data_IF_731670095488
#
_entry.id   IF_731670095488
#
_cell.length_a   1.000
_cell.length_b   1.000
_cell.length_c   1.000
_cell.angle_alpha   90.00
_cell.angle_beta   90.00
_cell.angle_gamma   90.00
#
_symmetry.space_group_name_H-M   'P 1'
#
loop_
_entity.id
_entity.type
_entity.pdbx_description
1 polymer ?
#
# COMPACT_ATOMS: atom_id res chain seq x y z
N UNK A 1 -57.25 -3.66 30.13
CA UNK A 1 -56.30 -3.26 29.21
C UNK A 1 -55.92 -3.57 30.79
N UNK A 2 -54.73 -4.79 31.28
CA UNK A 2 -54.52 -4.51 32.86
C UNK A 2 -52.88 -3.93 32.75
N UNK A 3 -52.63 -3.01 33.39
CA UNK A 3 -51.43 -2.18 33.62
C UNK A 3 -50.28 -3.27 33.94
N UNK A 4 -50.52 -4.33 34.65
CA UNK A 4 -49.65 -4.93 35.24
C UNK A 4 -49.09 -5.98 33.65
N UNK A 5 -50.08 -6.24 32.70
CA UNK A 5 -49.49 -6.34 31.72
C UNK A 5 -48.36 -5.85 30.93
N UNK A 6 -48.23 -4.46 30.79
CA UNK A 6 -47.29 -3.85 29.95
C UNK A 6 -46.46 -3.49 30.63
N UNK A 7 -46.40 -3.74 32.07
CA UNK A 7 -44.80 -3.73 33.02
C UNK A 7 -43.83 -4.80 32.47
N UNK A 8 -44.93 -5.79 32.12
CA UNK A 8 -43.96 -7.02 32.13
C UNK A 8 -43.42 -6.87 30.76
N UNK A 9 -44.15 -6.81 29.79
CA UNK A 9 -43.72 -6.59 28.23
C UNK A 9 -42.32 -5.62 28.45
N UNK A 10 -42.67 -4.65 28.90
CA UNK A 10 -41.62 -3.58 28.56
C UNK A 10 -39.84 -3.91 29.58
N UNK A 11 -40.23 -4.79 30.69
CA UNK A 11 -38.84 -5.22 31.37
C UNK A 11 -37.93 -6.52 30.14
N UNK A 12 -38.98 -7.55 29.46
CA UNK A 12 -39.14 -8.23 28.52
C UNK A 12 -37.52 -7.47 27.44
N UNK A 13 -38.32 -6.66 26.77
CA UNK A 13 -37.87 -5.47 25.11
C UNK A 13 -36.64 -4.79 26.21
N UNK A 14 -36.65 -4.71 27.56
CA UNK A 14 -35.30 -3.98 28.06
C UNK A 14 -34.05 -5.37 28.21
N UNK A 15 -34.55 -6.05 28.85
CA UNK A 15 -33.26 -7.03 28.79
C UNK A 15 -32.97 -7.85 27.71
N UNK A 16 -34.00 -8.02 26.10
CA UNK A 16 -33.58 -8.19 25.30
C UNK A 16 -32.60 -7.67 24.05
N UNK A 17 -32.69 -6.14 24.67
CA UNK A 17 -32.42 -5.24 24.38
C UNK A 17 -30.72 -4.77 24.76
N UNK A 18 -30.73 -4.89 25.50
CA UNK A 18 -29.75 -5.45 26.69
C UNK A 18 -28.31 -6.56 26.23
N UNK A 19 -29.16 -7.75 26.19
CA UNK A 19 -28.44 -9.01 25.86
C UNK A 19 -27.88 -8.81 24.06
N UNK A 20 -28.77 -8.63 23.18
CA UNK A 20 -28.37 -8.26 22.34
C UNK A 20 -27.26 -7.67 21.76
N UNK A 21 -27.02 -6.48 22.06
CA UNK A 21 -25.79 -5.90 21.91
C UNK A 21 -24.08 -6.83 22.28
N UNK A 22 -24.55 -7.40 23.36
CA UNK A 22 -23.30 -8.32 23.67
C UNK A 22 -23.10 -9.34 22.62
N UNK A 23 -23.97 -9.53 21.83
CA UNK A 23 -23.75 -10.99 20.92
C UNK A 23 -23.46 -10.56 19.07
N UNK A 24 -24.18 -9.06 19.15
CA UNK A 24 -23.64 -8.09 17.83
C UNK A 24 -22.18 -7.18 18.43
N UNK A 25 -21.21 -7.43 18.83
CA UNK A 25 -19.91 -7.08 19.24
C UNK A 25 -19.52 -6.45 17.65
N UNK A 26 -19.25 -5.00 17.41
CA UNK A 26 -19.05 -4.53 16.63
C UNK A 26 -17.82 -5.12 16.31
N UNK A 27 -17.43 -6.26 15.10
CA UNK A 27 -16.69 -6.21 14.24
C UNK A 27 -16.33 -5.04 13.63
N UNK A 28 -15.26 -4.40 14.15
CA UNK A 28 -14.78 -3.59 13.36
C UNK A 28 -14.48 -3.65 11.96
N UNK A 29 -14.37 -3.55 10.78
CA UNK A 29 -14.09 -4.12 9.60
C UNK A 29 -12.55 -4.34 10.01
N UNK A 30 -12.04 -5.74 10.16
CA UNK A 30 -11.00 -6.48 10.02
C UNK A 30 -10.54 -5.60 8.57
N UNK A 31 -9.15 -4.70 8.77
CA UNK A 31 -8.42 -4.02 7.36
C UNK A 31 -8.55 -5.18 6.64
N UNK A 32 -9.51 -5.60 5.21
CA UNK A 32 -8.99 -5.91 4.49
C UNK A 32 -8.25 -5.27 3.24
N UNK A 33 -6.85 -5.82 3.35
CA UNK A 33 -6.41 -4.93 2.16
C UNK A 33 -6.75 -4.71 1.07
N UNK A 34 -7.06 -3.74 0.69
CA UNK A 34 -8.21 -3.72 -0.20
C UNK A 34 -7.49 -4.27 -1.73
N UNK A 35 -8.16 -5.23 -2.25
CA UNK A 35 -7.34 -5.45 -3.78
C UNK A 35 -7.73 -3.93 -4.40
N UNK A 36 -8.62 -3.38 -4.28
CA UNK A 36 -8.31 -1.92 -4.92
C UNK A 36 -7.42 -1.43 -4.70
N UNK A 37 -6.10 -1.33 -3.56
CA UNK A 37 -5.36 -0.29 -3.46
C UNK A 37 -3.99 -1.43 -4.25
N UNK A 38 -4.14 -2.38 -4.07
CA UNK A 38 -3.55 -3.29 -5.06
C UNK A 38 -3.40 -3.34 -6.45
N UNK A 39 -4.43 -2.91 -6.84
CA UNK A 39 -4.75 -3.11 -8.24
C UNK A 39 -4.10 -1.37 -8.44
N UNK A 40 -4.56 -0.13 -8.19
CA UNK A 40 -4.20 1.38 -7.99
C UNK A 40 -2.45 0.73 -8.02
N UNK A 41 -1.66 0.33 -7.34
CA UNK A 41 -0.48 0.09 -7.14
C UNK A 41 -0.26 -0.66 -8.53
N UNK A 42 -0.99 -1.42 -8.75
CA UNK A 42 -0.07 -2.34 -10.03
C UNK A 42 -0.34 -1.29 -11.06
N UNK A 43 -1.72 -0.53 -11.74
CA UNK A 43 -1.91 0.86 -12.69
C UNK A 43 -0.44 1.14 -12.46
N UNK A 44 -0.05 2.22 -11.59
CA UNK A 44 0.92 2.75 -11.86
C UNK A 44 2.56 2.51 -11.57
N UNK A 45 2.35 1.34 -11.40
CA UNK A 45 4.02 0.58 -11.83
C UNK A 45 3.47 0.66 -13.39
N UNK A 46 2.72 -0.03 -13.82
CA UNK A 46 2.21 -0.31 -15.05
C UNK A 46 2.47 0.88 -15.97
N UNK A 47 2.09 2.32 -15.68
CA UNK A 47 1.63 3.26 -16.41
C UNK A 47 3.06 4.39 -16.91
N UNK A 48 4.25 3.90 -15.94
CA UNK A 48 5.36 4.54 -16.05
C UNK A 48 6.64 3.70 -16.36
N UNK A 49 7.34 3.88 -17.11
CA UNK A 49 8.92 3.14 -17.12
C UNK A 49 9.40 2.53 -16.34
N UNK A 50 9.76 3.79 -15.28
CA UNK A 50 10.54 3.91 -14.23
C UNK A 50 9.60 4.33 -13.23
N UNK A 51 9.28 3.21 -12.17
CA UNK A 51 8.38 3.52 -10.93
C UNK A 51 9.70 3.42 -9.48
N UNK A 52 9.28 4.56 -8.74
CA UNK A 52 10.11 4.49 -7.60
C UNK A 52 9.07 4.74 -6.71
N UNK A 53 8.71 3.63 -5.43
CA UNK A 53 8.25 4.24 -3.82
C UNK A 53 9.18 4.42 -3.22
N UNK A 54 9.25 5.55 -2.69
CA UNK A 54 9.88 6.61 -2.14
C UNK A 54 9.57 7.09 -0.54
N UNK A 55 10.77 7.59 0.51
CA UNK A 55 10.34 8.62 1.40
C UNK A 55 11.44 9.32 1.44
N UNK A 56 10.92 10.69 1.65
CA UNK A 56 11.87 11.48 1.94
C UNK A 56 12.62 11.67 2.47
N UNK A 57 12.95 11.43 3.67
CA UNK A 57 13.84 11.56 4.28
C UNK A 57 14.95 10.35 4.45
N UNK A 58 14.65 9.26 3.17
CA UNK A 58 15.28 7.70 2.96
C UNK A 58 16.58 8.62 2.69
N UNK A 59 18.09 8.42 2.93
CA UNK A 59 19.65 8.18 1.89
C UNK A 59 19.38 7.42 0.90
N UNK A 60 18.64 5.96 1.01
CA UNK A 60 19.10 4.87 0.08
C UNK A 60 17.50 5.43 -1.15
N UNK A 61 16.98 6.28 -0.86
CA UNK A 61 16.54 6.60 -1.88
C UNK A 61 16.90 7.78 -2.82
N UNK A 62 17.27 8.51 -1.75
CA UNK A 62 18.29 9.75 -2.50
C UNK A 62 19.49 9.57 -3.47
N UNK A 63 19.93 8.25 -3.20
CA UNK A 63 20.68 7.61 -3.44
C UNK A 63 20.30 6.82 -5.14
N UNK A 64 18.95 6.04 -5.35
CA UNK A 64 18.84 5.62 -6.04
C UNK A 64 17.83 6.01 -6.96
N UNK A 65 17.46 7.68 -6.54
CA UNK A 65 17.12 8.65 -7.37
C UNK A 65 18.40 9.22 -8.34
N UNK A 66 19.53 9.28 -7.80
CA UNK A 66 20.82 9.83 -8.62
C UNK A 66 21.24 8.97 -10.18
N UNK A 67 21.37 7.51 -9.38
CA UNK A 67 21.57 6.98 -10.10
C UNK A 67 20.36 6.81 -11.40
N UNK A 68 19.20 6.74 -11.03
CA UNK A 68 18.64 6.58 -12.67
C UNK A 68 18.47 7.81 -12.58
N UNK A 69 18.70 9.01 -12.85
CA UNK A 69 19.31 10.91 -12.99
C UNK A 69 20.41 10.35 -13.84
N UNK A 70 20.97 9.89 -13.19
CA UNK A 70 22.66 9.85 -14.25
C UNK A 70 22.39 8.80 -15.47
N UNK A 71 21.26 7.58 -15.35
CA UNK A 71 21.37 6.74 -16.34
C UNK A 71 19.94 7.79 -17.19
N UNK A 72 19.71 9.11 -17.34
CA UNK A 72 19.09 9.75 -18.20
C UNK A 72 17.33 9.07 -17.91
N UNK A 73 16.93 8.46 -17.15
CA UNK A 73 15.71 7.73 -17.09
C UNK A 73 14.75 8.65 -16.05
N UNK A 74 13.62 9.26 -16.95
CA UNK A 74 12.60 9.70 -16.01
C UNK A 74 11.75 8.81 -15.03
N UNK A 75 11.75 8.98 -13.97
CA UNK A 75 11.49 7.75 -13.18
C UNK A 75 9.95 9.00 -12.33
N UNK A 76 8.97 8.50 -12.48
CA UNK A 76 8.34 8.61 -11.16
C UNK A 76 8.45 8.46 -9.85
N UNK A 77 8.14 9.17 -9.03
CA UNK A 77 9.15 9.10 -7.76
C UNK A 77 7.43 9.10 -6.65
N UNK A 78 7.09 8.13 -5.92
CA UNK A 78 5.76 8.32 -4.65
C UNK A 78 6.22 8.29 -3.87
N UNK A 79 6.39 9.28 -3.18
CA UNK A 79 6.86 9.74 -1.86
C UNK A 79 6.27 9.58 -0.91
N UNK A 80 5.93 8.24 -0.49
CA UNK A 80 4.98 7.58 0.51
C UNK A 80 3.99 8.22 1.68
N UNK A 81 5.93 8.60 2.69
CA UNK A 81 5.53 9.61 3.44
C UNK A 81 4.63 10.46 3.88
N UNK A 82 3.93 11.21 2.57
CA UNK A 82 3.50 12.93 2.35
C UNK A 82 2.15 12.27 1.57
N UNK A 83 1.37 11.02 1.41
CA UNK A 83 0.17 11.01 1.23
C UNK A 83 -0.20 10.35 2.33
N UNK A 84 -1.51 10.14 2.35
CA UNK A 84 -2.57 9.89 3.33
C UNK A 84 -2.58 8.18 3.63
N UNK A 85 -2.89 7.68 2.27
CA UNK A 85 -3.00 6.18 2.11
C UNK A 85 -1.37 5.95 1.71
N UNK A 86 -0.43 6.26 2.09
CA UNK A 86 1.05 6.07 1.88
C UNK A 86 1.46 4.88 2.21
N UNK A 87 0.57 4.38 3.65
CA UNK A 87 0.90 2.85 4.26
C UNK A 87 0.72 1.95 3.91
N UNK A 88 -1.14 1.92 3.37
CA UNK A 88 -1.69 0.94 2.51
C UNK A 88 -1.13 0.54 1.41
N UNK A 89 -0.91 1.75 0.53
CA UNK A 89 0.75 1.73 -0.66
C UNK A 89 1.69 0.81 -0.43
N UNK A 90 2.33 1.40 1.02
CA UNK A 90 3.53 0.18 1.02
C UNK A 90 3.17 -1.46 1.34
N UNK A 91 1.51 -1.68 2.27
CA UNK A 91 1.12 -2.81 1.92
C UNK A 91 1.05 -3.48 1.16
N UNK A 92 0.13 -2.74 0.00
CA UNK A 92 0.29 -3.02 -0.91
C UNK A 92 1.67 -3.42 -2.09
N UNK A 93 2.49 -2.73 -1.42
CA UNK A 93 3.98 -2.96 -2.72
C UNK A 93 4.43 -4.47 -1.72
N UNK A 94 4.39 -4.18 -0.30
CA UNK A 94 4.82 -5.64 -0.07
C UNK A 94 4.52 -6.63 -0.65
N UNK A 95 2.90 -6.38 -0.74
CA UNK A 95 1.91 -7.79 -0.96
C UNK A 95 2.65 -8.36 -2.67
N UNK A 96 2.75 -6.77 -3.43
CA UNK A 96 3.08 -7.58 -5.12
C UNK A 96 4.55 -7.90 -4.88
N UNK A 97 5.36 -7.38 -3.93
CA UNK A 97 6.83 -7.78 -4.16
C UNK A 97 7.77 -8.50 -3.16
N UNK A 98 6.90 -8.77 -2.09
CA UNK A 98 7.84 -9.22 -0.67
C UNK A 98 8.24 -8.58 -0.42
N UNK A 99 8.66 -6.84 -0.46
CA UNK A 99 9.72 -6.34 -0.19
C UNK A 99 8.96 -4.81 0.81
N UNK A 100 9.06 -4.83 2.20
CA UNK A 100 8.76 -3.55 2.67
C UNK A 100 9.08 -2.42 2.90
N UNK A 101 10.66 -2.43 2.54
CA UNK A 101 11.67 -1.56 2.42
C UNK A 101 11.25 -0.46 1.30
N UNK A 102 11.83 0.82 1.51
CA UNK A 102 12.02 1.60 0.73
C UNK A 102 13.15 2.06 0.35
N UNK A 103 14.08 2.53 -0.76
CA UNK A 103 12.92 2.16 -2.35
C UNK A 103 12.70 1.24 -2.70
N UNK A 104 11.88 1.17 -3.13
CA UNK A 104 11.04 -0.43 -4.09
C UNK A 104 11.26 0.12 -5.02
N UNK A 105 11.77 -0.12 -6.35
CA UNK A 105 12.13 0.08 -7.98
C UNK A 105 11.71 -0.30 -8.42
N UNK A 106 10.71 -0.25 -9.36
CA UNK A 106 10.18 -1.23 -10.99
C UNK A 106 11.05 -0.12 -12.06
N UNK A 107 11.17 -1.73 -12.83
CA UNK A 107 11.91 -0.94 -14.38
C UNK A 107 10.77 -1.84 -15.52
N UNK A 108 9.87 -1.32 -16.73
CA UNK A 108 8.82 -2.14 -17.65
C UNK A 108 7.94 -2.82 -16.82
N UNK A 109 7.49 -2.44 -15.61
CA UNK A 109 6.66 -3.17 -14.56
C UNK A 109 7.91 -4.45 -13.74
N UNK A 110 8.90 -4.50 -14.29
CA UNK A 110 9.48 -5.73 -13.28
C UNK A 110 10.15 -4.92 -12.07
N UNK A 111 10.05 -5.84 -11.15
CA UNK A 111 10.52 -5.32 -9.51
C UNK A 111 11.71 -5.21 -9.72
N UNK A 112 12.58 -4.34 -9.43
CA UNK A 112 14.32 -4.67 -9.37
C UNK A 112 14.60 -4.82 -7.67
N UNK A 113 14.00 -4.38 -6.76
CA UNK A 113 14.39 -4.56 -5.49
C UNK A 113 14.64 -2.92 -4.63
N UNK A 114 15.53 -3.01 -4.21
CA UNK A 114 15.90 -1.19 -3.86
C UNK A 114 17.46 -0.66 -4.00
N UNK A 115 17.80 0.10 -3.27
CA UNK A 115 18.85 0.76 -3.93
C UNK A 115 20.10 0.04 -3.89
N UNK A 116 20.58 -1.04 -3.30
CA UNK A 116 21.55 -1.82 -2.97
C UNK A 116 21.34 -2.92 -4.27
N UNK A 117 20.07 -3.39 -5.09
CA UNK A 117 19.92 -4.33 -6.18
C UNK A 117 19.91 -3.00 -7.53
N UNK A 118 19.77 -2.37 -7.61
CA UNK A 118 19.52 -1.03 -8.51
C UNK A 118 21.09 -1.06 -8.64
N UNK A 119 22.17 -0.41 -7.49
CA UNK A 119 23.48 -0.28 -8.13
C UNK A 119 24.22 -1.39 -8.25
N UNK A 120 24.00 -3.03 -8.15
CA UNK A 120 24.01 -4.42 -8.53
C UNK A 120 24.36 -4.75 -9.72
N UNK A 121 23.18 -3.80 -10.54
CA UNK A 121 22.79 -3.98 -12.10
C UNK A 121 24.41 -3.31 -12.74
N UNK A 122 24.77 -2.19 -12.54
CA UNK A 122 25.70 -1.69 -12.86
C UNK A 122 25.45 -0.86 -14.34
N UNK A 123 26.18 -0.25 -14.90
CA UNK A 123 25.13 0.82 -16.08
C UNK A 123 24.89 -0.19 -17.23
N UNK A 124 25.78 -1.33 -17.84
CA UNK A 124 24.88 -1.82 -19.05
C UNK A 124 23.85 -2.06 -18.54
N UNK A 125 23.77 -2.65 -17.56
CA UNK A 125 22.49 -4.12 -17.73
C UNK A 125 21.62 -2.86 -17.28
N UNK A 126 22.02 -1.88 -16.52
CA UNK A 126 20.32 -0.88 -16.53
C UNK A 126 20.31 -0.17 -17.69
N UNK A 127 21.32 0.60 -18.05
CA UNK A 127 20.56 0.80 -19.74
C UNK A 127 19.76 -0.40 -20.67
N UNK A 128 19.93 -1.36 -20.42
CA UNK A 128 19.48 -2.34 -21.28
C UNK A 128 18.14 -2.19 -21.01
N UNK A 129 17.59 -2.48 -19.86
CA UNK A 129 16.16 -2.45 -18.68
C UNK A 129 15.39 -1.21 -19.25
N UNK A 130 16.73 0.28 -19.14
CA UNK A 130 15.46 1.31 -19.11
C UNK A 130 14.79 1.27 -20.71
N UNK A 131 15.81 1.07 -22.25
CA UNK A 131 15.76 0.79 -23.29
C UNK A 131 14.41 -0.31 -23.71
N UNK A 132 14.20 -1.41 -23.29
CA UNK A 132 13.16 -2.52 -23.10
C UNK A 132 11.69 -1.91 -22.34
N UNK A 133 12.08 -0.87 -21.40
CA UNK A 133 10.82 -0.63 -20.71
C UNK A 133 10.09 0.82 -21.30
N UNK A 134 10.83 1.43 -22.46
CA UNK A 134 10.10 2.33 -23.58
C UNK A 134 9.50 1.99 -24.42
#
# INVERSE_FOLDING_TARGET
MNFISVLLTLLIIYKLSSVLRRFFGSSLPVREMSKETVAKVNSIINSHPVFVASKTYCPYCSSAKKTLEAADADAYVLELNTLEDGDEIQDALYSITGQRTVPSIFIGGKHIGGNSDLQALGKSALAAKLKEAK
#
